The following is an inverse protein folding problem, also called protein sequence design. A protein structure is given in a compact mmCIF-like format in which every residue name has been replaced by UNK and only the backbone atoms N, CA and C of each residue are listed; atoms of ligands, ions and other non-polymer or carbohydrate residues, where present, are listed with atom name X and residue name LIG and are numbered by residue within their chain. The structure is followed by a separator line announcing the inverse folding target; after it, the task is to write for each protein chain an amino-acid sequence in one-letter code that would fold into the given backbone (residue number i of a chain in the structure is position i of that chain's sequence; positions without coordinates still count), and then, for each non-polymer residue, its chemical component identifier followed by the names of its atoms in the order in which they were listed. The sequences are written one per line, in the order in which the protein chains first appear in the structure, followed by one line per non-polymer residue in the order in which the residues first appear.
data_IF_824199625557
#
_entry.id   IF_824199625557
#
_cell.length_a   1.000
_cell.length_b   1.000
_cell.length_c   1.000
_cell.angle_alpha   90.00
_cell.angle_beta   90.00
_cell.angle_gamma   90.00
#
_symmetry.space_group_name_H-M   'P 1'
#
loop_
_entity.id
_entity.type
_entity.pdbx_description
1 polymer ?
#
# COMPACT_ATOMS: atom_id res chain seq x y z
N UNK A 1 -0.01 -5.66 6.31
CA UNK A 1 0.80 -6.21 5.58
C UNK A 1 1.56 -4.82 4.56
N UNK A 2 2.67 -5.12 4.55
CA UNK A 2 3.60 -4.00 4.48
C UNK A 2 3.88 -4.07 2.77
N UNK A 3 3.47 -3.28 1.79
CA UNK A 3 4.19 -3.17 0.39
C UNK A 3 5.40 -3.20 -0.13
N UNK A 4 5.67 -3.77 -0.85
CA UNK A 4 7.05 -3.12 -1.48
C UNK A 4 7.68 -1.62 -1.18
N UNK A 5 8.65 -1.41 -1.44
CA UNK A 5 9.61 -0.08 -1.84
C UNK A 5 10.30 0.28 -0.45
N UNK A 6 11.18 1.29 -0.90
CA UNK A 6 12.22 1.98 -0.27
C UNK A 6 11.41 2.92 1.00
N UNK A 7 10.34 3.21 0.59
CA UNK A 7 9.38 4.20 1.62
C UNK A 7 8.85 3.02 2.80
N UNK A 8 8.27 2.17 2.07
CA UNK A 8 8.27 1.48 3.51
C UNK A 8 8.92 0.36 4.15
N UNK A 9 10.09 0.17 3.82
CA UNK A 9 11.75 -0.33 4.47
C UNK A 9 12.15 -0.03 5.62
N UNK A 10 11.93 1.55 6.15
CA UNK A 10 12.53 1.88 7.31
C UNK A 10 11.42 1.57 8.30
N UNK A 11 9.93 1.36 8.15
CA UNK A 11 9.15 0.49 9.57
C UNK A 11 9.41 -0.47 9.98
N UNK A 12 10.03 -1.63 9.05
CA UNK A 12 10.40 -3.03 9.46
C UNK A 12 11.61 -3.00 10.03
N UNK A 13 12.48 -1.77 9.59
CA UNK A 13 13.91 -1.62 10.05
C UNK A 13 13.57 -1.16 11.49
N UNK A 14 12.69 -0.15 12.00
CA UNK A 14 12.36 0.67 12.70
C UNK A 14 12.40 -0.77 14.05
N UNK A 15 11.65 -1.72 13.35
CA UNK A 15 11.18 -3.01 14.62
C UNK A 15 12.24 -3.90 14.64
N UNK A 16 13.42 -3.75 14.09
CA UNK A 16 13.99 -4.77 14.03
C UNK A 16 14.27 -5.42 12.99
N UNK A 17 13.49 -5.56 12.07
CA UNK A 17 13.26 -6.86 10.74
C UNK A 17 13.77 -6.15 9.71
N UNK A 18 14.03 -6.96 8.75
CA UNK A 18 14.14 -7.13 7.71
C UNK A 18 12.80 -7.41 6.43
N UNK A 19 13.19 -6.42 5.22
CA UNK A 19 12.14 -6.04 4.52
C UNK A 19 12.59 -6.64 2.92
N UNK A 20 11.69 -7.13 2.57
CA UNK A 20 11.92 -7.65 1.19
C UNK A 20 11.83 -6.17 0.04
N UNK A 21 12.51 -6.22 -0.49
CA UNK A 21 12.59 -4.59 -0.89
C UNK A 21 11.63 -4.51 -1.84
N UNK A 22 11.47 -5.76 -3.13
CA UNK A 22 10.00 -5.63 -4.11
C UNK A 22 9.05 -6.71 -3.91
N UNK A 23 9.04 -6.91 -2.49
CA UNK A 23 7.48 -8.22 -2.01
C UNK A 23 7.23 -7.69 -1.36
N UNK A 24 5.85 -8.26 -0.86
CA UNK A 24 4.98 -7.89 0.06
C UNK A 24 5.01 -8.35 1.36
N UNK A 25 5.82 -8.03 2.60
CA UNK A 25 6.23 -8.85 3.78
C UNK A 25 4.61 -8.56 4.84
N UNK A 26 4.32 -9.11 5.69
CA UNK A 26 3.11 -9.48 6.81
C UNK A 26 4.14 -9.35 7.98
N UNK A 27 3.67 -8.47 8.71
CA UNK A 27 4.18 -8.19 10.12
C UNK A 27 3.26 -8.00 10.96
N UNK A 28 3.19 -9.00 12.16
CA UNK A 28 2.10 -9.35 13.52
C UNK A 28 2.50 -9.41 14.59
N UNK A 29 2.40 -8.98 15.46
CA UNK A 29 2.74 -8.49 17.11
C UNK A 29 4.47 -8.32 16.90
N UNK A 30 5.25 -7.41 16.33
CA UNK A 30 6.50 -7.37 15.83
C UNK A 30 7.19 -7.97 15.55
N UNK A 31 6.59 -9.06 14.65
CA UNK A 31 7.45 -10.13 13.73
C UNK A 31 7.24 -10.15 12.54
N UNK A 32 7.83 -10.33 11.57
CA UNK A 32 8.21 -10.48 10.20
C UNK A 32 7.14 -12.29 10.36
N UNK A 33 6.03 -12.14 10.05
CA UNK A 33 5.20 -13.27 10.02
C UNK A 33 5.35 -14.31 8.80
N UNK A 34 5.56 -13.53 7.44
CA UNK A 34 5.34 -13.77 6.05
C UNK A 34 6.48 -12.88 5.40
N UNK A 35 7.63 -13.59 4.84
CA UNK A 35 8.24 -12.84 4.02
C UNK A 35 7.85 -12.92 2.40
N UNK A 36 8.18 -11.95 1.90
CA UNK A 36 7.57 -11.79 0.37
C UNK A 36 5.93 -12.88 -0.14
N UNK A 37 4.88 -12.66 0.82
CA UNK A 37 4.01 -12.79 0.31
C UNK A 37 3.36 -12.73 -1.02
N UNK A 38 2.80 -14.17 -1.17
CA UNK A 38 2.01 -14.22 -2.75
C UNK A 38 0.45 -13.97 -2.42
N UNK A 39 -0.06 -13.88 -3.46
CA UNK A 39 -1.84 -13.69 -3.03
C UNK A 39 -2.70 -14.44 -2.41
N UNK A 40 -2.39 -15.86 -2.54
CA UNK A 40 -3.06 -17.08 -1.85
C UNK A 40 -2.75 -16.57 -0.56
N UNK A 41 -1.05 -16.72 -0.17
CA UNK A 41 -0.68 -15.90 1.32
C UNK A 41 -1.38 -15.05 2.36
N UNK A 42 -1.84 -13.91 1.50
CA UNK A 42 -2.47 -12.74 1.79
C UNK A 42 -3.96 -13.21 2.31
N UNK A 43 -4.60 -13.84 1.17
CA UNK A 43 -6.30 -14.21 1.82
C UNK A 43 -6.35 -14.97 2.40
N UNK A 44 -5.46 -16.59 2.67
CA UNK A 44 -5.44 -17.40 3.94
C UNK A 44 -5.12 -16.78 4.87
N UNK A 45 -4.24 -15.85 5.19
CA UNK A 45 -4.46 -15.14 6.55
C UNK A 45 -4.99 -14.03 6.95
N UNK A 46 -5.79 -13.39 6.09
CA UNK A 46 -7.35 -12.60 5.93
C UNK A 46 -8.13 -13.35 6.53
N UNK A 47 -8.61 -14.31 6.00
CA UNK A 47 -9.85 -15.71 7.33
C UNK A 47 -9.95 -15.22 8.30
N UNK A 48 -9.24 -15.46 8.99
CA UNK A 48 -8.28 -15.40 10.36
C UNK A 48 -8.51 -13.92 10.72
N UNK A 49 -7.34 -13.33 10.49
CA UNK A 49 -6.68 -11.97 10.65
C UNK A 49 -7.33 -10.91 9.91
N UNK A 50 -8.16 -9.16 10.71
CA UNK A 50 -8.12 -8.07 9.96
C UNK A 50 -6.71 -7.43 10.28
N UNK A 51 -6.17 -6.97 9.00
CA UNK A 51 -4.94 -6.72 8.29
C UNK A 51 -5.17 -5.35 7.95
N UNK A 52 -3.97 -4.23 8.16
CA UNK A 52 -3.99 -3.00 7.41
C UNK A 52 -3.11 -2.84 6.12
N UNK A 53 -3.24 -1.83 5.51
CA UNK A 53 -2.35 -2.49 3.97
C UNK A 53 -1.70 -1.18 3.79
N UNK A 54 -0.23 -1.01 4.25
CA UNK A 54 0.39 0.00 4.29
C UNK A 54 1.34 0.01 3.10
N UNK A 55 1.12 1.16 1.99
CA UNK A 55 1.69 1.01 0.61
C UNK A 55 2.30 2.63 0.36
N UNK A 56 3.77 2.40 -0.34
CA UNK A 56 3.65 3.74 -0.93
C UNK A 56 3.69 4.16 -2.24
N UNK A 57 2.97 5.04 -2.86
CA UNK A 57 3.21 5.24 -4.35
C UNK A 57 4.15 5.04 -5.04
N UNK A 58 4.48 4.48 -6.37
CA UNK A 58 5.37 4.66 -7.23
C UNK A 58 6.09 5.42 -8.01
N UNK A 59 7.38 6.18 -7.33
CA UNK A 59 7.53 7.24 -7.71
C UNK A 59 7.49 8.02 -9.35
N UNK A 60 7.14 9.19 -9.78
CA UNK A 60 6.94 9.89 -11.04
C UNK A 60 5.92 9.21 -12.02
N UNK A 61 5.14 8.12 -11.41
CA UNK A 61 3.85 7.42 -12.22
C UNK A 61 2.93 7.68 -11.65
N UNK A 62 2.80 7.60 -10.16
CA UNK A 62 1.96 7.97 -9.44
C UNK A 62 0.95 6.72 -8.86
N UNK A 63 0.88 5.33 -9.46
CA UNK A 63 0.76 4.79 -8.88
C UNK A 63 0.40 3.97 -7.54
N UNK A 64 -0.67 3.95 -7.02
CA UNK A 64 -0.79 2.98 -5.57
C UNK A 64 -1.01 2.08 -5.43
N UNK A 65 -1.55 1.41 -6.60
CA UNK A 65 -2.00 0.09 -7.17
C UNK A 65 -1.74 -0.02 -8.44
N UNK A 66 -1.32 -1.22 -8.91
CA UNK A 66 -1.43 -1.05 -10.54
C UNK A 66 -1.09 -2.35 -10.86
N UNK A 67 -1.22 -3.12 -12.06
CA UNK A 67 -1.45 -4.32 -12.61
C UNK A 67 -0.35 -5.47 -12.59
N UNK A 68 0.68 -4.72 -12.03
CA UNK A 68 1.88 -5.30 -12.42
C UNK A 68 2.72 -6.59 -10.40
N UNK A 69 1.13 -5.78 -9.94
CA UNK A 69 1.74 -5.92 -8.30
C UNK A 69 0.94 -6.63 -7.80
N UNK A 70 0.33 -8.18 -8.50
CA UNK A 70 -0.58 -8.61 -7.97
C UNK A 70 -0.71 -9.48 -6.91
N UNK A 71 0.15 -9.42 -5.83
CA UNK A 71 0.15 -9.73 -4.42
C UNK A 71 -1.15 -9.00 -3.65
N UNK A 72 -1.23 -7.42 -4.04
CA UNK A 72 -2.14 -6.72 -3.20
C UNK A 72 -2.84 -6.85 -4.12
N UNK A 73 -4.14 -8.02 -4.22
CA UNK A 73 -5.07 -7.91 -5.17
C UNK A 73 -6.65 -7.28 -4.94
N UNK A 74 -7.60 -7.21 -6.01
CA UNK A 74 -8.66 -6.52 -5.69
C UNK A 74 -9.35 -7.81 -4.60
N UNK A 75 -9.00 -8.72 -4.55
CA UNK A 75 -9.75 -9.43 -3.09
C UNK A 75 -8.74 -9.71 -2.24
N UNK A 76 -7.84 -8.96 -2.27
CA UNK A 76 -7.06 -9.01 -1.10
C UNK A 76 -7.14 -7.35 -0.09
N UNK A 77 -7.35 -6.55 -1.34
CA UNK A 77 -8.22 -5.18 -0.86
C UNK A 77 -9.47 -4.99 -0.10
N UNK A 78 -10.53 -5.65 -0.51
CA UNK A 78 -11.59 -5.82 -0.19
C UNK A 78 -11.77 -6.88 0.76
N UNK A 79 -11.16 -8.28 1.11
CA UNK A 79 -10.96 -8.35 2.50
C UNK A 79 -10.37 -8.01 3.70
N UNK A 80 -9.36 -7.00 3.67
CA UNK A 80 -8.72 -6.11 4.24
C UNK A 80 -9.53 -4.92 4.62
N UNK A 81 -10.55 -4.36 3.53
CA UNK A 81 -11.33 -3.78 3.94
C UNK A 81 -10.89 -1.86 3.14
N UNK A 82 -11.11 -1.30 2.39
CA UNK A 82 -10.71 -0.29 1.43
C UNK A 82 -10.53 0.92 2.28
N UNK A 83 -11.14 0.99 4.24
CA UNK A 83 -10.68 1.97 4.92
C UNK A 83 -9.44 1.44 5.52
N UNK A 84 -8.56 0.31 5.51
CA UNK A 84 -7.84 -0.35 5.76
C UNK A 84 -6.60 -0.21 5.34
N UNK A 85 -6.40 0.48 4.27
CA UNK A 85 -5.37 0.83 3.11
C UNK A 85 -4.62 2.35 3.96
N UNK A 86 -3.64 1.88 4.15
CA UNK A 86 -2.38 3.52 4.60
C UNK A 86 -1.64 3.70 3.64
N UNK A 87 -1.69 5.00 2.88
CA UNK A 87 -0.81 5.44 2.02
C UNK A 87 0.48 6.41 2.75
N UNK A 88 1.48 6.24 2.36
CA UNK A 88 2.65 6.64 3.36
C UNK A 88 3.59 6.83 1.79
N UNK A 89 4.09 7.94 2.18
CA UNK A 89 5.19 8.82 0.94
C UNK A 89 6.03 10.05 0.90
N UNK A 90 7.49 9.89 0.73
CA UNK A 90 8.24 11.14 0.85
C UNK A 90 7.07 12.04 0.44
N UNK A 91 8.02 13.43 1.08
CA UNK A 91 6.89 14.35 0.58
C UNK A 91 7.34 14.79 -1.26
N UNK A 92 8.68 14.76 -1.30
CA UNK A 92 9.51 14.95 -2.57
C UNK A 92 8.47 14.01 -4.19
N UNK A 93 8.10 12.70 -3.53
CA UNK A 93 7.21 11.78 -4.27
C UNK A 93 6.12 12.33 -4.39
N UNK A 94 5.33 13.04 -4.13
CA UNK A 94 4.17 13.56 -4.24
C UNK A 94 3.90 15.00 -4.81
N UNK A 95 5.04 15.77 -4.50
CA UNK A 95 5.41 16.81 -4.82
C UNK A 95 6.19 16.61 -6.57
N UNK A 96 6.54 15.81 -6.89
CA UNK A 96 7.08 15.21 -8.42
C UNK A 96 6.09 15.39 -9.22
N UNK A 97 4.58 15.09 -8.50
CA UNK A 97 3.70 14.50 -9.69
C UNK A 97 2.90 16.04 -10.02
N UNK A 98 3.70 16.81 -9.81
CA UNK A 98 2.99 18.39 -10.37
C UNK A 98 1.79 18.65 -10.43
N UNK A 99 0.96 18.01 -9.25
CA UNK A 99 -0.71 18.54 -9.36
C UNK A 99 -0.70 17.16 -9.85
N UNK A 100 -0.41 16.70 -10.39
CA UNK A 100 -1.14 15.24 -11.09
C UNK A 100 -1.70 14.25 -9.76
N UNK A 101 -2.93 13.79 -10.32
CA UNK A 101 -3.47 12.60 -9.02
C UNK A 101 -2.81 11.23 -9.06
N UNK A 102 -3.14 10.75 -7.62
CA UNK A 102 -2.44 9.35 -7.61
C UNK A 102 -3.00 8.73 -8.47
N UNK A 103 -2.70 7.10 -8.99
CA UNK A 103 -2.99 6.33 -9.37
C UNK A 103 -3.68 4.81 -9.04
N UNK A 104 -4.87 4.65 -9.37
CA UNK A 104 -4.83 3.04 -8.98
C UNK A 104 -5.64 2.34 -10.15
N UNK A 105 -4.64 1.38 -10.50
CA UNK A 105 -5.57 0.44 -11.83
C UNK A 105 -5.75 -1.30 -10.83
N UNK A 106 -6.47 -1.56 -10.41
CA UNK A 106 -6.06 -2.86 -9.81
C UNK A 106 -6.43 -3.96 -10.55
N UNK A 107 -7.00 -3.42 -11.77
CA UNK A 107 -7.89 -4.62 -12.39
C UNK A 107 -9.52 -4.84 -12.35
N UNK A 108 -10.01 -4.27 -11.26
CA UNK A 108 -11.42 -4.47 -10.83
C UNK A 108 -11.96 -2.91 -10.58
N UNK A 109 -13.42 -2.98 -11.68
CA UNK A 109 -13.80 -1.77 -11.88
C UNK A 109 -14.41 -1.14 -10.43
N UNK A 110 -15.19 -1.95 -9.86
CA UNK A 110 -15.70 -1.88 -8.65
C UNK A 110 -14.43 -1.37 -7.64
N UNK A 111 -13.49 -1.48 -7.47
CA UNK A 111 -12.25 -1.60 -6.20
C UNK A 111 -11.65 -0.15 -6.72
N UNK A 112 -11.48 -0.01 -8.23
CA UNK A 112 -10.86 1.32 -8.83
C UNK A 112 -11.65 2.36 -8.48
N UNK A 113 -12.91 2.47 -8.62
CA UNK A 113 -13.97 3.32 -8.35
C UNK A 113 -14.30 3.77 -7.21
N UNK A 114 -14.22 2.56 -6.11
CA UNK A 114 -14.32 3.21 -4.85
C UNK A 114 -13.02 3.95 -4.02
N UNK A 115 -11.45 3.06 -4.62
CA UNK A 115 -10.89 3.84 -4.19
C UNK A 115 -10.24 5.31 -4.92
N UNK A 116 -11.09 5.46 -5.77
CA UNK A 116 -11.22 6.80 -7.22
C UNK A 116 -11.41 8.57 -6.30
N UNK A 117 -11.04 8.69 -4.65
CA UNK A 117 -11.33 9.68 -3.86
C UNK A 117 -10.24 10.23 -2.99
N UNK A 118 -10.75 11.42 -2.85
CA UNK A 118 -9.48 12.28 -2.01
C UNK A 118 -9.10 11.32 -0.57
N UNK A 119 -7.28 10.82 -0.43
CA UNK A 119 -7.51 10.38 0.60
C UNK A 119 -6.46 11.24 1.53
N UNK A 120 -6.41 10.61 2.58
CA UNK A 120 -4.93 11.38 3.67
C UNK A 120 -3.52 10.26 3.34
N UNK A 121 -2.27 10.91 3.23
CA UNK A 121 -1.21 10.44 2.92
C UNK A 121 -0.38 10.96 4.09
N UNK A 122 0.24 9.69 4.50
CA UNK A 122 1.23 10.01 5.55
C UNK A 122 2.34 10.24 5.12
N UNK A 123 3.19 11.59 5.18
CA UNK A 123 3.92 12.07 4.95
C UNK A 123 5.35 12.19 5.62
N UNK A 124 4.89 12.49 6.88
CA UNK A 124 6.01 12.39 8.22
C UNK A 124 5.36 11.90 9.44
N UNK A 125 5.87 12.26 10.62
CA UNK A 125 5.94 11.81 12.02
C UNK A 125 4.80 13.02 12.45
N UNK A 126 3.26 12.55 12.64
CA UNK A 126 2.30 13.58 12.99
C UNK A 126 1.82 14.61 11.18
N UNK A 127 2.54 14.11 10.44
CA UNK A 127 2.23 14.64 8.68
C UNK A 127 1.38 14.08 8.15
N UNK A 128 0.54 14.79 7.67
CA UNK A 128 -0.80 13.77 6.49
C UNK A 128 -1.49 15.14 5.80
N UNK A 129 -1.21 14.98 4.44
CA UNK A 129 -1.77 15.78 3.45
C UNK A 129 -2.92 15.17 2.93
N UNK A 130 -3.85 16.01 2.46
CA UNK A 130 -5.27 15.57 1.45
C UNK A 130 -4.71 15.64 -0.04
N UNK A 131 -4.78 14.73 -0.77
CA UNK A 131 -4.59 14.22 -2.20
C UNK A 131 -5.23 13.36 -3.10
N UNK A 132 -5.59 13.82 -4.05
CA UNK A 132 -6.70 13.33 -5.23
C UNK A 132 -6.13 11.90 -5.63
N UNK A 133 -7.03 10.96 -6.00
CA UNK A 133 -6.95 9.47 -6.28
C UNK A 133 -7.88 9.06 -7.43
N UNK A 134 -7.40 9.04 -8.28
CA UNK A 134 -8.19 8.70 -9.68
C UNK A 134 -7.84 7.25 -10.26
N UNK A 135 -8.65 6.64 -10.88
CA UNK A 135 -8.71 5.47 -11.87
C UNK A 135 -7.26 5.99 -13.02
N UNK A 136 -6.46 4.63 -13.31
CA UNK A 136 -5.39 5.14 -14.10
C UNK A 136 -5.89 4.36 -15.71
#
# INVERSE_FOLDING_TARGET
IIGPGTTTRPILTNLGLSKTLIGVDVVCGRKLVIADANETSLLELLENHAAKVVVTPIGGQGFIFGRGNQQISPKVLSKSGLDNIIVISAPEKILSLGGRPLLVDTGDYEIDKALSRHIKIVTGYGERIVYPVRRG
#
